data_IF_471632414561
#
_entry.id   IF_471632414561
#
_cell.length_a   1.000
_cell.length_b   1.000
_cell.length_c   1.000
_cell.angle_alpha   90.00
_cell.angle_beta   90.00
_cell.angle_gamma   90.00
#
_symmetry.space_group_name_H-M   'P 1'
#
loop_
_entity.id
_entity.type
_entity.pdbx_description
1 polymer ?
#
# COMPACT_ATOMS: atom_id res chain seq x y z
N UNK A 1 61.35 8.32 12.31
CA UNK A 1 60.63 7.22 13.08
C UNK A 1 59.29 7.31 13.31
N UNK A 2 58.62 6.95 13.15
CA UNK A 2 56.80 7.05 13.04
C UNK A 2 56.46 6.38 14.98
N UNK A 3 55.09 6.88 14.95
CA UNK A 3 54.47 6.59 15.89
C UNK A 3 53.26 5.56 15.37
N UNK A 4 53.16 4.74 16.14
CA UNK A 4 52.07 3.44 15.66
C UNK A 4 50.81 4.11 16.08
N UNK A 5 49.92 3.65 14.74
CA UNK A 5 48.38 3.92 15.26
C UNK A 5 48.03 2.43 15.58
N UNK A 6 46.87 2.07 16.98
CA UNK A 6 46.38 1.09 16.73
C UNK A 6 45.19 0.93 16.14
N UNK A 7 44.90 -0.07 15.19
CA UNK A 7 43.55 0.08 14.44
C UNK A 7 42.37 0.05 15.24
N UNK A 8 41.58 0.81 14.67
CA UNK A 8 40.10 0.67 14.66
C UNK A 8 39.69 -0.36 13.94
N UNK A 9 39.11 -1.31 15.21
CA UNK A 9 37.97 -2.92 14.64
C UNK A 9 36.97 -1.94 14.06
N UNK A 10 36.70 -2.50 13.51
CA UNK A 10 35.37 -1.70 12.44
C UNK A 10 34.11 -3.50 13.08
N UNK A 11 33.33 -2.86 14.14
CA UNK A 11 32.40 -3.76 14.77
C UNK A 11 31.39 -3.91 13.58
N UNK A 12 31.25 -4.82 12.76
CA UNK A 12 29.37 -4.50 12.17
C UNK A 12 28.80 -4.95 13.02
N UNK A 13 27.74 -3.78 14.28
CA UNK A 13 26.78 -3.66 14.56
C UNK A 13 25.71 -3.84 13.19
N UNK A 14 25.35 -5.55 13.44
CA UNK A 14 24.30 -5.79 12.61
C UNK A 14 23.19 -4.94 13.70
N UNK A 15 22.93 -3.78 12.98
CA UNK A 15 21.85 -2.67 13.00
C UNK A 15 19.80 -3.36 12.54
N UNK A 16 19.45 -3.79 14.51
CA UNK A 16 17.98 -4.86 13.94
C UNK A 16 17.61 -3.67 12.73
N UNK A 17 16.57 -4.20 12.18
CA UNK A 17 15.48 -3.87 11.25
C UNK A 17 14.64 -3.03 12.04
N UNK A 18 14.62 -1.53 12.07
CA UNK A 18 13.45 -1.02 12.82
C UNK A 18 12.48 -1.40 12.33
N UNK A 19 11.31 -2.09 13.06
CA UNK A 19 10.09 -1.82 11.68
C UNK A 19 9.85 -3.40 11.54
N UNK A 20 10.06 -4.32 12.27
CA UNK A 20 10.08 -5.67 12.55
C UNK A 20 8.57 -6.00 12.90
N UNK A 21 7.46 -6.55 12.57
CA UNK A 21 6.23 -6.88 13.00
C UNK A 21 6.18 -7.22 14.44
N UNK A 22 5.18 -6.59 15.30
CA UNK A 22 5.33 -7.41 16.79
C UNK A 22 3.20 -7.51 16.79
N UNK A 23 3.10 -8.90 17.04
CA UNK A 23 2.01 -9.75 17.56
C UNK A 23 1.47 -10.92 17.17
N UNK A 24 0.25 -10.99 16.93
CA UNK A 24 -0.22 -12.46 16.25
C UNK A 24 1.06 -12.34 14.61
N UNK A 25 1.07 -13.06 14.07
CA UNK A 25 1.63 -13.01 12.80
C UNK A 25 0.95 -14.28 11.76
N UNK A 26 0.66 -14.17 10.92
CA UNK A 26 0.10 -15.21 9.51
C UNK A 26 1.33 -14.93 8.19
N UNK A 27 1.75 -13.61 7.84
CA UNK A 27 2.30 -13.53 6.43
C UNK A 27 3.63 -13.31 7.00
N UNK A 28 3.92 -12.17 8.38
CA UNK A 28 5.02 -11.93 8.89
C UNK A 28 5.95 -12.92 9.33
N UNK A 29 5.46 -14.24 9.43
CA UNK A 29 6.46 -15.09 10.63
C UNK A 29 7.99 -15.51 9.99
N UNK A 30 8.58 -15.09 9.23
CA UNK A 30 9.63 -15.03 9.24
C UNK A 30 10.18 -13.96 9.14
N UNK A 31 9.66 -12.71 9.17
CA UNK A 31 10.39 -11.09 9.14
C UNK A 31 11.57 -11.44 9.98
N UNK A 32 11.32 -12.05 11.60
CA UNK A 32 12.41 -11.93 12.19
C UNK A 32 13.76 -13.07 12.22
N UNK A 33 13.47 -13.84 10.79
CA UNK A 33 14.46 -14.71 10.63
C UNK A 33 15.76 -14.44 9.26
N UNK A 34 16.72 -14.61 10.45
CA UNK A 34 17.81 -14.06 8.98
C UNK A 34 17.47 -14.44 7.81
N UNK A 35 17.57 -15.62 7.70
CA UNK A 35 17.41 -16.97 6.53
C UNK A 35 15.91 -16.72 5.44
N UNK A 36 15.11 -16.05 6.71
CA UNK A 36 13.50 -16.03 5.92
C UNK A 36 13.07 -16.09 4.73
N UNK A 37 13.90 -15.01 3.79
CA UNK A 37 13.85 -14.31 2.36
C UNK A 37 14.80 -16.09 1.60
N UNK A 38 15.35 -16.71 1.98
CA UNK A 38 15.39 -18.17 1.40
C UNK A 38 14.94 -18.77 0.86
N UNK A 39 15.11 -19.80 -0.23
CA UNK A 39 14.70 -20.79 -0.31
C UNK A 39 14.31 -22.02 0.56
N UNK A 40 15.70 -22.35 1.56
CA UNK A 40 15.92 -23.39 2.94
C UNK A 40 15.23 -22.84 3.84
N UNK A 41 15.47 -21.47 4.37
CA UNK A 41 14.34 -20.86 5.22
C UNK A 41 13.09 -20.94 5.04
N UNK A 42 12.34 -20.75 3.84
CA UNK A 42 11.26 -20.93 3.40
C UNK A 42 10.55 -22.38 3.49
N UNK A 43 11.06 -23.36 3.10
CA UNK A 43 10.88 -24.80 3.13
C UNK A 43 10.75 -25.44 4.79
N UNK A 44 12.05 -24.64 5.49
CA UNK A 44 12.36 -25.25 6.74
C UNK A 44 10.87 -24.81 7.69
N UNK A 45 10.53 -23.55 7.33
CA UNK A 45 9.20 -23.14 7.48
C UNK A 45 7.92 -23.61 7.25
N UNK A 46 7.95 -24.55 6.75
CA UNK A 46 6.83 -25.21 5.76
C UNK A 46 6.10 -24.65 4.80
N UNK A 47 6.86 -23.95 3.93
CA UNK A 47 6.81 -23.06 2.97
C UNK A 47 6.51 -24.27 1.59
N UNK A 48 5.96 -24.10 0.48
CA UNK A 48 5.09 -24.57 -0.67
C UNK A 48 4.76 -25.77 -0.44
N UNK A 49 3.74 -26.10 1.03
CA UNK A 49 2.74 -27.25 1.34
C UNK A 49 1.95 -26.50 1.11
N UNK A 50 1.21 -25.52 0.63
CA UNK A 50 0.11 -25.64 0.36
C UNK A 50 -0.01 -25.25 -1.78
N UNK A 51 1.03 -25.32 -1.85
CA UNK A 51 0.92 -25.69 -3.27
C UNK A 51 1.05 -26.95 -3.41
N UNK A 52 2.18 -27.54 -2.54
CA UNK A 52 2.05 -29.17 -2.83
C UNK A 52 0.67 -29.85 -2.62
N UNK A 53 0.00 -29.19 -1.42
CA UNK A 53 -1.61 -29.51 -1.29
C UNK A 53 -3.03 -29.16 -2.29
N UNK A 54 -2.68 -27.96 -3.10
CA UNK A 54 -3.37 -27.61 -4.16
C UNK A 54 -3.37 -28.37 -5.48
N UNK A 55 -2.06 -28.64 -5.55
CA UNK A 55 -1.81 -29.32 -6.85
C UNK A 55 -1.81 -31.22 -7.08
N UNK A 56 -2.29 -31.46 -6.19
CA UNK A 56 -2.22 -33.10 -5.52
C UNK A 56 -3.77 -33.20 -5.14
N UNK A 57 -4.33 -32.22 -4.60
CA UNK A 57 -5.36 -32.84 -3.91
C UNK A 57 -6.37 -32.21 -3.67
N UNK A 58 -6.32 -31.19 -4.82
CA UNK A 58 -7.63 -30.06 -4.93
C UNK A 58 -8.03 -29.74 -6.29
N UNK A 59 -8.72 -29.29 -6.88
CA UNK A 59 -9.35 -28.41 -8.15
C UNK A 59 -8.83 -26.96 -8.49
N UNK A 60 -9.25 -26.19 -9.17
CA UNK A 60 -8.76 -25.29 -9.86
C UNK A 60 -9.92 -24.36 -8.93
N UNK A 61 -11.17 -24.88 -9.46
CA UNK A 61 -12.26 -24.38 -8.37
C UNK A 61 -12.79 -24.63 -6.85
N UNK A 62 -11.82 -25.83 -6.99
CA UNK A 62 -11.74 -26.11 -4.70
C UNK A 62 -10.63 -24.75 -4.45
N UNK A 63 -9.41 -24.47 -4.92
CA UNK A 63 -8.42 -23.13 -4.40
C UNK A 63 -9.43 -22.19 -4.55
N UNK A 64 -9.92 -21.40 -5.74
CA UNK A 64 -11.10 -20.49 -5.73
C UNK A 64 -11.85 -20.36 -4.35
N UNK A 65 -12.89 -21.69 -4.75
CA UNK A 65 -13.54 -21.48 -3.41
C UNK A 65 -13.21 -21.21 -2.12
N UNK A 66 -12.30 -21.85 -1.58
CA UNK A 66 -11.21 -21.79 -0.14
C UNK A 66 -10.89 -20.00 -0.01
N UNK A 67 -10.62 -19.17 -1.66
CA UNK A 67 -10.34 -17.78 -1.60
C UNK A 67 -11.69 -17.00 -1.48
N UNK A 68 -12.52 -17.34 -2.09
CA UNK A 68 -13.95 -17.01 -1.92
C UNK A 68 -14.49 -16.98 -0.49
N UNK A 69 -14.14 -18.04 0.12
CA UNK A 69 -14.79 -18.63 1.11
C UNK A 69 -13.84 -17.55 2.33
N UNK A 70 -12.71 -17.06 2.14
CA UNK A 70 -11.90 -16.47 3.04
C UNK A 70 -12.30 -15.03 3.13
N UNK A 71 -13.48 -14.58 2.49
CA UNK A 71 -13.69 -13.42 2.00
C UNK A 71 -12.42 -11.93 1.95
N UNK A 72 -11.14 -12.63 1.53
CA UNK A 72 -9.68 -11.73 1.56
C UNK A 72 -10.16 -10.55 0.89
N UNK A 73 -10.34 -9.36 1.62
CA UNK A 73 -10.45 -8.26 1.02
C UNK A 73 -9.06 -7.95 0.29
N UNK A 74 -9.08 -7.02 -1.04
CA UNK A 74 -7.66 -6.93 -1.73
C UNK A 74 -7.19 -5.78 -0.26
N UNK A 75 -5.69 -5.60 -0.88
CA UNK A 75 -4.70 -5.05 0.02
C UNK A 75 -4.16 -4.19 -0.07
N UNK A 76 -4.56 -3.80 -1.59
CA UNK A 76 -3.59 -2.50 -1.86
C UNK A 76 -4.54 -1.27 -2.31
N UNK A 77 -5.63 -0.86 -1.31
CA UNK A 77 -6.36 -0.18 -0.93
C UNK A 77 -7.93 -0.32 -1.17
N UNK A 78 -8.06 -0.53 -2.74
CA UNK A 78 -10.00 -0.63 -2.91
C UNK A 78 -10.65 -1.82 -2.23
N UNK A 79 -9.91 -2.47 -1.26
CA UNK A 79 -10.67 -3.21 -0.38
C UNK A 79 -12.01 -4.15 -1.10
N UNK A 80 -11.82 -4.52 -2.16
CA UNK A 80 -12.54 -5.70 -3.04
C UNK A 80 -12.20 -6.93 -2.77
N UNK A 81 -13.37 -7.97 -2.63
CA UNK A 81 -12.80 -9.34 -2.20
C UNK A 81 -12.02 -10.02 -3.65
N UNK A 82 -10.78 -10.32 -3.37
CA UNK A 82 -10.45 -11.13 -4.02
C UNK A 82 -10.93 -12.50 -5.16
N UNK A 83 -11.33 -13.17 -4.32
CA UNK A 83 -11.99 -14.25 -4.70
C UNK A 83 -13.43 -13.85 -5.89
N UNK A 84 -14.15 -12.94 -5.12
CA UNK A 84 -15.24 -12.38 -6.17
C UNK A 84 -14.78 -11.76 -7.17
N UNK A 85 -13.63 -11.16 -7.02
CA UNK A 85 -12.68 -10.64 -8.42
C UNK A 85 -12.40 -11.86 -9.51
N UNK A 86 -12.07 -12.77 -9.10
CA UNK A 86 -11.50 -13.62 -9.60
C UNK A 86 -12.70 -14.47 -10.66
N UNK A 87 -13.84 -14.36 -10.24
CA UNK A 87 -15.16 -15.17 -10.81
C UNK A 87 -15.94 -14.11 -11.37
N UNK A 88 -15.30 -12.97 -11.89
CA UNK A 88 -15.27 -12.26 -13.24
C UNK A 88 -14.22 -12.29 -14.36
N UNK A 89 -13.66 -13.38 -14.26
CA UNK A 89 -13.18 -13.95 -15.53
C UNK A 89 -14.06 -14.75 -16.45
N UNK A 90 -14.14 -14.37 -17.92
CA UNK A 90 -15.09 -15.02 -18.50
C UNK A 90 -14.72 -16.28 -18.82
N UNK A 91 -15.69 -17.42 -18.49
CA UNK A 91 -15.28 -18.68 -19.21
C UNK A 91 -15.04 -19.06 -19.99
N UNK A 92 -14.50 -19.62 -20.59
CA UNK A 92 -13.71 -20.78 -21.72
C UNK A 92 -12.63 -19.59 -22.59
N UNK A 93 -12.47 -18.61 -21.87
CA UNK A 93 -11.67 -17.50 -22.55
C UNK A 93 -10.33 -17.33 -22.33
N UNK A 94 -9.63 -17.47 -22.91
CA UNK A 94 -7.76 -17.75 -22.85
C UNK A 94 -6.89 -17.26 -23.99
N UNK A 95 -5.59 -16.93 -23.55
CA UNK A 95 -4.89 -16.71 -22.52
C UNK A 95 -5.58 -15.80 -21.27
N UNK A 96 -5.15 -16.06 -20.05
CA UNK A 96 -5.55 -15.47 -18.90
C UNK A 96 -4.29 -15.46 -18.02
N UNK A 97 -3.96 -14.38 -17.64
CA UNK A 97 -2.99 -13.36 -16.87
C UNK A 97 -3.34 -13.20 -15.18
N UNK A 98 -2.42 -13.40 -14.89
CA UNK A 98 -2.13 -12.78 -13.50
C UNK A 98 -1.38 -11.24 -13.87
N UNK A 99 -1.27 -10.44 -12.68
CA UNK A 99 -0.31 -9.28 -12.85
C UNK A 99 -0.58 -8.82 -11.30
N UNK A 100 0.52 -9.56 -10.61
CA UNK A 100 1.14 -9.05 -9.30
C UNK A 100 1.29 -6.95 -9.27
N UNK A 101 0.57 -6.76 -8.24
CA UNK A 101 0.85 -4.85 -8.47
C UNK A 101 1.73 -5.11 -7.12
N UNK A 102 2.74 -4.66 -6.94
CA UNK A 102 4.16 -4.76 -6.41
C UNK A 102 4.65 -3.25 -6.69
N UNK A 103 3.56 -2.04 -6.81
CA UNK A 103 3.94 -1.04 -7.35
C UNK A 103 3.49 -0.38 -5.79
N UNK A 104 4.32 -0.39 -4.42
CA UNK A 104 3.64 0.00 -3.86
C UNK A 104 4.43 1.78 -3.53
N UNK A 105 3.82 2.96 -3.83
CA UNK A 105 4.42 4.60 -4.36
C UNK A 105 2.93 5.26 -3.34
N UNK A 106 2.24 5.14 -2.32
CA UNK A 106 1.22 5.47 -1.76
C UNK A 106 2.06 5.81 -0.56
N UNK A 107 1.90 6.99 -0.50
CA UNK A 107 2.65 7.68 0.49
C UNK A 107 2.37 7.08 2.03
N UNK A 108 3.55 7.09 3.23
CA UNK A 108 3.16 6.26 4.44
C UNK A 108 2.88 4.62 3.98
N UNK A 109 2.99 4.15 3.21
CA UNK A 109 2.46 2.54 2.83
C UNK A 109 4.21 2.31 2.52
N UNK A 110 4.57 0.91 2.97
CA UNK A 110 6.11 0.31 3.05
C UNK A 110 5.94 -1.56 2.99
N UNK A 111 4.72 -1.92 3.72
CA UNK A 111 4.69 -3.30 3.90
C UNK A 111 4.62 -4.23 3.16
N UNK A 112 4.36 -3.98 1.55
CA UNK A 112 4.43 -4.90 0.47
C UNK A 112 6.32 -5.24 0.31
N UNK A 113 6.76 -4.06 0.46
CA UNK A 113 8.15 -3.94 0.04
C UNK A 113 8.84 -4.77 0.82
N UNK A 114 8.28 -4.73 2.41
CA UNK A 114 8.84 -5.60 3.65
C UNK A 114 8.43 -7.69 3.00
N UNK A 115 7.64 -7.85 2.43
CA UNK A 115 7.10 -8.78 2.59
C UNK A 115 8.04 -9.50 0.77
N UNK A 116 7.96 -8.15 0.09
CA UNK A 116 9.13 -9.20 -0.82
C UNK A 116 10.73 -9.05 -0.71
N UNK A 117 11.05 -7.93 0.52
CA UNK A 117 12.57 -8.23 0.79
C UNK A 117 12.79 -9.46 2.04
N UNK A 118 12.05 -9.59 2.96
CA UNK A 118 11.88 -10.06 3.65
C UNK A 118 11.29 -12.16 3.85
N UNK A 119 10.31 -12.12 2.74
CA UNK A 119 9.88 -13.02 2.15
C UNK A 119 9.18 -13.73 1.11
N UNK A 120 9.99 -13.23 -0.01
CA UNK A 120 9.71 -13.55 -1.38
C UNK A 120 9.25 -14.53 -1.54
N UNK A 121 9.24 -16.22 -1.52
CA UNK A 121 9.00 -17.08 -1.45
C UNK A 121 7.22 -17.37 -1.38
N UNK A 122 6.87 -16.67 -0.12
CA UNK A 122 5.69 -16.80 0.14
C UNK A 122 4.63 -15.87 -0.92
N UNK A 123 5.04 -14.60 -1.41
CA UNK A 123 4.09 -14.25 -2.51
C UNK A 123 4.65 -15.19 -3.61
N UNK A 124 5.78 -15.59 -4.04
CA UNK A 124 5.89 -16.47 -5.18
C UNK A 124 4.91 -17.73 -4.90
N UNK A 125 4.61 -18.53 -4.01
CA UNK A 125 3.60 -19.43 -3.40
C UNK A 125 2.22 -19.20 -3.64
N UNK A 126 1.96 -17.79 -3.28
CA UNK A 126 0.96 -17.34 -3.79
C UNK A 126 0.52 -16.78 -4.92
N UNK A 127 1.71 -16.56 -5.82
CA UNK A 127 1.20 -15.89 -7.27
C UNK A 127 0.50 -17.30 -7.87
N UNK A 128 1.42 -18.62 -7.62
CA UNK A 128 0.86 -20.18 -8.34
C UNK A 128 -0.16 -20.47 -8.10
N UNK A 129 -0.63 -20.32 -6.62
CA UNK A 129 -1.75 -20.94 -6.23
C UNK A 129 -2.25 -19.66 -6.99
N UNK A 130 -2.51 -18.57 -7.28
CA UNK A 130 -3.98 -18.19 -7.95
C UNK A 130 -3.66 -18.21 -9.34
N UNK A 131 -2.39 -18.50 -10.15
CA UNK A 131 -2.35 -18.71 -11.57
C UNK A 131 -3.17 -20.25 -11.54
N UNK A 132 -2.80 -21.23 -10.72
CA UNK A 132 -3.57 -22.70 -10.49
C UNK A 132 -5.38 -22.21 -10.74
N UNK A 133 -5.63 -21.19 -9.79
CA UNK A 133 -7.17 -21.43 -9.24
C UNK A 133 -7.65 -20.77 -10.72
N UNK A 134 -7.29 -19.96 -11.20
CA UNK A 134 -7.68 -18.91 -12.26
C UNK A 134 -7.49 -19.47 -13.87
N UNK A 135 -6.48 -20.37 -13.92
CA UNK A 135 -6.08 -21.07 -15.50
C UNK A 135 -5.19 -19.97 -15.61
N UNK A 136 -4.50 -19.57 -15.09
CA UNK A 136 -3.42 -18.31 -15.97
C UNK A 136 -1.77 -19.56 -15.98
N UNK A 137 -1.61 -19.09 -17.32
CA UNK A 137 -0.32 -19.88 -17.63
C UNK A 137 0.71 -18.74 -17.76
N UNK A 138 0.34 -17.49 -17.60
CA UNK A 138 1.48 -16.55 -17.33
C UNK A 138 1.13 -15.63 -16.08
N UNK A 139 2.11 -15.11 -15.53
CA UNK A 139 1.83 -14.04 -14.35
C UNK A 139 2.98 -12.97 -14.37
N UNK A 140 2.92 -11.84 -14.33
CA UNK A 140 3.68 -11.08 -14.04
C UNK A 140 3.71 -9.94 -12.58
N UNK A 141 5.18 -10.26 -12.52
CA UNK A 141 5.65 -9.57 -11.05
C UNK A 141 5.81 -8.17 -11.43
N UNK A 142 4.99 -6.94 -11.35
CA UNK A 142 5.42 -5.63 -11.52
C UNK A 142 5.63 -4.98 -10.26
N UNK A 143 7.39 -4.97 -10.32
CA UNK A 143 7.48 -4.23 -8.56
C UNK A 143 8.33 -2.41 -8.97
N UNK A 144 7.95 -1.94 -7.98
CA UNK A 144 8.62 -0.24 -8.22
C UNK A 144 9.82 -0.26 -7.92
N UNK A 145 10.62 0.58 -9.26
CA UNK A 145 11.62 0.59 -9.82
C UNK A 145 12.49 1.50 -8.54
N UNK A 146 12.03 1.91 -7.02
CA UNK A 146 13.05 2.11 -6.13
C UNK A 146 13.38 1.31 -5.20
N UNK A 147 12.53 0.06 -5.40
CA UNK A 147 13.00 -1.18 -4.49
C UNK A 147 14.17 -1.89 -5.21
N UNK A 148 15.34 -1.76 -4.93
CA UNK A 148 16.41 -2.34 -5.61
C UNK A 148 16.44 -3.73 -5.01
N UNK A 149 16.65 -3.75 -3.62
CA UNK A 149 16.54 -5.07 -2.69
C UNK A 149 15.08 -5.80 -2.85
N UNK A 150 14.23 -5.80 -2.96
CA UNK A 150 13.13 -6.22 -3.22
C UNK A 150 13.09 -7.32 -4.53
N UNK A 151 13.65 -6.47 -5.53
CA UNK A 151 13.83 -6.90 -6.87
C UNK A 151 14.88 -8.10 -7.16
N UNK A 152 16.17 -7.98 -6.18
CA UNK A 152 17.16 -8.77 -6.20
C UNK A 152 16.61 -10.05 -5.39
N UNK A 153 15.68 -9.74 -4.65
CA UNK A 153 14.99 -10.81 -3.91
C UNK A 153 14.36 -11.83 -4.71
N UNK A 154 13.25 -10.99 -5.11
CA UNK A 154 12.60 -11.82 -6.29
C UNK A 154 12.78 -12.44 -7.21
N UNK A 155 13.87 -11.87 -7.64
CA UNK A 155 14.58 -12.43 -8.51
C UNK A 155 15.49 -14.23 -8.24
N UNK A 156 16.32 -13.75 -6.93
CA UNK A 156 16.59 -14.81 -6.58
C UNK A 156 15.99 -16.13 -6.29
N UNK A 157 14.69 -15.76 -5.60
CA UNK A 157 13.38 -16.52 -4.94
C UNK A 157 12.74 -17.16 -6.31
N UNK A 158 12.38 -16.66 -7.83
CA UNK A 158 11.99 -17.14 -8.77
C UNK A 158 13.37 -17.90 -9.69
N UNK A 159 14.21 -17.77 -9.38
CA UNK A 159 15.76 -18.63 -9.68
C UNK A 159 15.58 -20.14 -9.24
N UNK A 160 15.37 -19.94 -7.44
CA UNK A 160 15.49 -21.13 -6.62
C UNK A 160 13.92 -21.60 -6.99
N UNK A 161 13.04 -21.09 -7.34
CA UNK A 161 11.82 -21.80 -7.31
C UNK A 161 11.76 -22.42 -8.83
N UNK A 162 12.01 -21.53 -9.89
CA UNK A 162 12.23 -22.84 -11.38
C UNK A 162 13.36 -23.89 -11.02
N UNK A 163 14.18 -23.80 -10.21
CA UNK A 163 15.43 -24.68 -10.00
C UNK A 163 14.96 -25.98 -9.46
N UNK A 164 13.42 -25.73 -8.31
CA UNK A 164 12.70 -26.95 -7.68
C UNK A 164 11.69 -27.29 -8.34
N UNK A 165 11.81 -26.60 -9.26
CA UNK A 165 10.31 -26.81 -9.99
C UNK A 165 8.80 -27.03 -9.55
N UNK A 166 8.99 -25.50 -8.82
CA UNK A 166 7.70 -24.94 -8.11
C UNK A 166 6.89 -23.69 -9.18
N UNK A 167 7.91 -23.67 -10.35
CA UNK A 167 7.43 -22.77 -11.40
C UNK A 167 7.85 -23.54 -12.32
N UNK A 168 7.47 -22.56 -13.28
CA UNK A 168 7.68 -23.46 -14.92
C UNK A 168 6.53 -24.46 -15.45
N UNK A 169 7.14 -26.16 -16.21
CA UNK A 169 6.06 -26.32 -16.78
C UNK A 169 6.27 -27.84 -15.55
N UNK A 170 5.20 -28.36 -16.23
CA UNK A 170 4.43 -29.42 -15.41
C UNK A 170 4.79 -29.33 -13.85
N UNK A 171 4.44 -28.47 -12.95
CA UNK A 171 4.93 -28.38 -11.53
C UNK A 171 4.73 -29.01 -10.86
N UNK A 172 5.69 -30.13 -9.80
CA UNK A 172 5.94 -30.51 -9.03
C UNK A 172 5.14 -32.21 -9.57
N UNK A 173 5.54 -32.55 -10.94
CA UNK A 173 5.16 -33.66 -11.59
C UNK A 173 3.82 -33.34 -12.26
N UNK A 174 3.03 -32.50 -12.17
CA UNK A 174 1.50 -32.60 -12.05
C UNK A 174 1.65 -31.98 -13.70
N UNK A 175 0.19 -32.04 -14.08
CA UNK A 175 -0.37 -31.00 -15.34
C UNK A 175 0.25 -29.64 -15.56
N UNK A 176 -0.20 -28.96 -14.11
CA UNK A 176 -0.12 -27.36 -14.22
C UNK A 176 1.33 -26.71 -14.12
N UNK A 177 1.20 -25.76 -15.37
CA UNK A 177 2.46 -25.30 -15.87
C UNK A 177 2.24 -23.36 -15.43
N UNK A 178 2.84 -22.69 -15.21
CA UNK A 178 3.19 -21.28 -15.44
C UNK A 178 4.38 -20.72 -14.86
N UNK A 179 4.79 -19.95 -15.97
CA UNK A 179 5.71 -18.86 -15.71
C UNK A 179 5.32 -17.42 -15.58
N UNK A 180 6.61 -17.21 -14.52
CA UNK A 180 6.56 -16.00 -13.94
C UNK A 180 7.45 -14.64 -14.23
N UNK A 181 7.05 -14.05 -14.81
CA UNK A 181 8.33 -12.67 -15.44
C UNK A 181 8.30 -11.63 -14.48
N UNK A 182 9.44 -11.12 -14.00
CA UNK A 182 9.65 -10.08 -13.08
C UNK A 182 9.73 -9.18 -13.99
N UNK A 183 8.97 -7.95 -13.72
CA UNK A 183 8.77 -6.53 -14.38
C UNK A 183 9.36 -5.53 -13.49
N UNK A 184 10.21 -4.44 -13.61
CA UNK A 184 10.70 -3.34 -13.42
C UNK A 184 10.08 -2.37 -13.64
N UNK A 185 9.25 -1.50 -12.39
CA UNK A 185 8.82 -0.13 -12.57
C UNK A 185 9.83 1.08 -13.03
N UNK A 186 9.64 2.07 -13.31
CA UNK A 186 10.22 3.38 -13.59
C UNK A 186 9.62 4.44 -12.27
N UNK A 187 9.11 3.99 -11.29
CA UNK A 187 9.18 5.09 -9.99
C UNK A 187 8.10 6.08 -10.31
N UNK A 188 6.50 5.70 -11.27
CA UNK A 188 5.01 6.70 -11.23
C UNK A 188 4.16 5.54 -10.33
N UNK A 189 4.04 6.54 -9.12
CA UNK A 189 2.84 6.40 -8.65
C UNK A 189 1.41 6.19 -9.16
N UNK A 190 1.44 6.29 -10.45
CA UNK A 190 0.01 6.05 -11.12
C UNK A 190 -0.23 4.45 -12.11
N UNK A 191 0.98 4.16 -12.10
CA UNK A 191 0.70 2.41 -12.27
C UNK A 191 0.55 1.81 -10.96
N UNK A 192 0.59 2.75 -9.89
CA UNK A 192 -0.08 1.21 -8.35
C UNK A 192 -1.86 1.38 -9.14
N UNK A 193 -2.20 2.49 -10.28
CA UNK A 193 -3.72 1.62 -10.76
C UNK A 193 -4.00 0.44 -11.90
N UNK A 194 -4.59 -0.39 -11.59
CA UNK A 194 -4.03 -1.46 -12.32
C UNK A 194 -4.23 -1.41 -13.55
N UNK A 195 -5.03 -0.45 -14.29
CA UNK A 195 -4.84 -0.28 -15.71
C UNK A 195 -4.07 0.96 -16.31
N UNK A 196 -2.86 1.33 -15.66
CA UNK A 196 -2.05 2.47 -16.11
C UNK A 196 -0.91 1.24 -15.36
N UNK A 197 -0.80 -0.04 -14.53
CA UNK A 197 0.06 -0.83 -14.72
C UNK A 197 -0.12 -1.64 -16.11
N UNK A 198 -0.78 -2.13 -16.66
CA UNK A 198 -0.92 -3.02 -17.40
C UNK A 198 -0.32 -1.78 -19.00
N UNK A 199 -0.70 -0.75 -19.37
CA UNK A 199 -0.06 0.03 -20.10
C UNK A 199 0.98 0.22 -19.94
N UNK A 200 1.85 0.18 -18.28
CA UNK A 200 3.15 -0.14 -18.36
C UNK A 200 4.00 -1.41 -19.32
N UNK A 201 3.00 -2.26 -18.43
CA UNK A 201 3.98 -3.85 -18.70
C UNK A 201 3.60 -4.30 -20.04
N UNK A 202 2.89 -3.41 -21.18
CA UNK A 202 2.44 -2.93 -22.75
C UNK A 202 3.72 -2.68 -23.24
N UNK A 203 4.82 -1.90 -22.50
CA UNK A 203 5.33 -0.35 -22.86
C UNK A 203 4.93 0.56 -23.10
N UNK A 204 3.80 0.61 -22.87
CA UNK A 204 3.13 1.99 -23.38
C UNK A 204 2.81 3.02 -22.14
N UNK A 205 2.99 4.37 -22.11
CA UNK A 205 2.46 5.38 -20.88
C UNK A 205 1.86 4.77 -20.15
N UNK A 206 2.37 4.93 -18.79
CA UNK A 206 1.65 4.12 -17.36
C UNK A 206 0.62 5.23 -17.03
N UNK A 207 -0.52 5.35 -18.14
CA UNK A 207 -1.88 5.96 -18.05
C UNK A 207 -3.51 4.99 -17.74
N UNK A 208 -3.96 5.32 -16.83
CA UNK A 208 -5.09 4.51 -16.96
C UNK A 208 -6.26 4.44 -17.96
N UNK A 209 -6.59 3.79 -18.07
CA UNK A 209 -7.66 3.36 -19.60
C UNK A 209 -9.31 3.65 -18.77
N UNK A 210 -10.34 3.84 -19.49
CA UNK A 210 -11.32 4.00 -18.99
C UNK A 210 -12.26 2.90 -18.74
N UNK A 211 -12.67 2.75 -17.71
CA UNK A 211 -13.83 1.60 -17.37
C UNK A 211 -15.43 2.69 -17.63
N UNK A 212 -15.92 1.62 -17.95
CA UNK A 212 -16.07 0.59 -19.49
C UNK A 212 -15.38 1.12 -20.40
N UNK A 213 -15.17 0.37 -21.15
CA UNK A 213 -14.72 -1.27 -21.18
C UNK A 213 -13.64 -2.16 -20.86
N UNK A 214 -12.30 -0.92 -20.53
CA UNK A 214 -11.45 -1.50 -20.13
C UNK A 214 -11.44 -2.27 -18.68
N UNK A 215 -12.19 -3.13 -18.02
CA UNK A 215 -11.90 -3.95 -16.73
C UNK A 215 -11.41 -4.71 -17.51
N UNK A 216 -9.88 -4.89 -16.20
CA UNK A 216 -8.83 -6.29 -16.52
C UNK A 216 -9.65 -7.48 -16.62
N UNK A 217 -10.59 -7.91 -15.94
CA UNK A 217 -10.78 -8.99 -16.04
C UNK A 217 -11.35 -9.81 -17.06
N UNK A 218 -11.82 -8.53 -18.14
CA UNK A 218 -12.47 -8.87 -19.09
C UNK A 218 -11.69 -8.43 -20.43
N UNK A 219 -10.70 -7.07 -20.03
CA UNK A 219 -9.85 -6.72 -21.25
C UNK A 219 -8.54 -6.08 -20.63
N UNK A 220 -7.85 -6.79 -19.84
CA UNK A 220 -6.40 -6.54 -19.01
C UNK A 220 -5.36 -6.39 -20.18
N UNK A 221 -4.61 -7.47 -19.97
CA UNK A 221 -2.81 -7.09 -20.28
C UNK A 221 -3.11 -7.67 -22.08
N UNK A 222 -2.40 -7.01 -22.97
CA UNK A 222 -3.23 -7.29 -23.95
C UNK A 222 -4.45 -8.18 -24.33
N UNK A 223 -4.89 -7.07 -23.99
CA UNK A 223 -6.37 -7.09 -24.10
C UNK A 223 -7.13 -8.74 -23.72
N UNK A 224 -6.54 -9.57 -22.85
CA UNK A 224 -6.97 -10.41 -22.60
C UNK A 224 -7.35 -10.73 -21.38
N UNK A 225 -8.25 -11.54 -20.90
CA UNK A 225 -8.58 -12.26 -19.35
C UNK A 225 -7.44 -11.55 -18.21
N UNK A 226 -7.67 -10.23 -17.41
CA UNK A 226 -6.44 -10.53 -16.68
C UNK A 226 -6.98 -10.10 -14.82
N UNK A 227 -6.51 -11.12 -14.17
CA UNK A 227 -6.49 -10.34 -12.41
C UNK A 227 -5.21 -9.81 -12.21
N UNK A 228 -5.54 -8.60 -11.60
CA UNK A 228 -4.43 -7.33 -11.05
C UNK A 228 -4.48 -7.57 -9.48
N UNK A 229 -3.91 -8.01 -8.89
CA UNK A 229 -3.91 -8.63 -7.38
C UNK A 229 -2.17 -7.47 -6.46
N UNK A 230 -2.66 -7.39 -5.14
CA UNK A 230 -1.73 -6.58 -4.59
C UNK A 230 -0.78 -7.82 -3.74
N UNK A 231 0.33 -7.51 -3.53
CA UNK A 231 1.46 -8.42 -3.02
C UNK A 231 0.82 -9.00 -1.65
N UNK A 232 0.47 -8.10 -0.74
CA UNK A 232 -0.30 -9.10 0.56
C UNK A 232 -1.12 -9.43 0.03
N UNK A 233 -1.97 -9.44 -0.43
CA UNK A 233 -3.60 -10.40 -0.88
C UNK A 233 -2.92 -11.74 -1.49
N UNK A 234 -1.98 -11.84 -1.87
CA UNK A 234 -1.52 -12.87 -2.76
C UNK A 234 -0.83 -13.57 -1.55
N UNK A 235 0.22 -13.21 -0.68
CA UNK A 235 1.09 -13.52 0.37
C UNK A 235 0.01 -14.07 1.49
N UNK A 236 -1.09 -14.33 1.14
CA UNK A 236 -2.08 -14.52 2.19
C UNK A 236 -2.54 -16.22 1.52
N UNK A 237 -2.28 -16.46 0.13
CA UNK A 237 -3.00 -17.39 -0.13
C UNK A 237 -2.76 -18.74 0.75
N UNK A 238 -0.94 -19.30 0.36
CA UNK A 238 -0.13 -20.14 1.16
C UNK A 238 -1.38 -20.42 2.89
N UNK A 239 -1.25 -19.29 3.25
CA UNK A 239 -2.00 -19.73 4.87
C UNK A 239 -3.48 -20.51 4.62
N UNK A 240 -4.34 -19.52 4.03
CA UNK A 240 -5.28 -20.02 3.58
C UNK A 240 -5.86 -21.48 2.87
N UNK A 241 -4.83 -22.30 2.10
CA UNK A 241 -4.88 -23.33 1.32
C UNK A 241 -4.14 -24.09 2.85
N UNK A 242 -3.08 -23.82 3.37
CA UNK A 242 -2.96 -24.84 4.66
C UNK A 242 -3.72 -25.42 5.35
N UNK A 243 -5.08 -23.91 6.03
CA UNK A 243 -5.77 -24.30 6.56
C UNK A 243 -7.24 -24.06 6.07
N UNK A 244 -8.00 -23.33 6.00
CA UNK A 244 -9.08 -23.13 5.17
C UNK A 244 -9.55 -21.32 4.90
N UNK A 245 -10.27 -21.45 4.18
CA UNK A 245 -11.10 -20.17 4.05
C UNK A 245 -11.60 -19.62 5.18
N UNK A 246 -12.53 -20.64 5.76
CA UNK A 246 -13.16 -20.51 7.05
C UNK A 246 -12.68 -20.02 8.26
N UNK A 247 -11.47 -20.75 8.31
CA UNK A 247 -10.57 -20.48 9.17
C UNK A 247 -9.62 -19.06 9.45
N UNK A 248 -9.45 -18.56 8.03
CA UNK A 248 -9.33 -16.99 7.94
C UNK A 248 -10.05 -16.18 8.14
N UNK A 249 -11.59 -16.69 7.83
CA UNK A 249 -12.41 -15.41 8.01
C UNK A 249 -13.02 -15.34 9.26
N UNK A 250 -13.00 -16.38 10.04
CA UNK A 250 -12.76 -16.51 11.67
C UNK A 250 -11.84 -15.88 12.99
N UNK A 251 -10.36 -15.62 11.26
CA UNK A 251 -9.73 -15.05 12.51
C UNK A 251 -9.95 -13.47 13.19
N UNK A 252 -10.74 -12.98 12.56
CA UNK A 252 -11.35 -11.02 12.26
C UNK A 252 -12.57 -11.28 13.28
N UNK A 253 -13.34 -9.81 13.30
CA UNK A 253 -14.44 -9.27 13.77
C UNK A 253 -15.46 -10.01 12.77
N UNK A 254 -16.76 -10.41 13.04
CA UNK A 254 -18.00 -10.53 11.73
C UNK A 254 -17.89 -9.98 10.95
N UNK A 255 -17.15 -8.47 10.99
CA UNK A 255 -18.12 -7.17 10.09
C UNK A 255 -16.34 -7.06 9.18
N UNK A 256 -15.54 -7.69 9.20
CA UNK A 256 -14.08 -7.73 8.91
C UNK A 256 -13.06 -9.71 8.94
N UNK A 257 -12.65 -9.60 7.79
CA UNK A 257 -12.20 -10.78 7.25
C UNK A 257 -10.44 -10.67 7.71
N UNK A 258 -9.69 -11.55 8.38
CA UNK A 258 -8.84 -12.07 8.70
C UNK A 258 -7.73 -11.20 9.20
N UNK A 259 -6.32 -11.30 8.69
CA UNK A 259 -5.20 -10.39 9.52
C UNK A 259 -4.87 -9.17 8.41
N UNK A 260 -4.47 -7.96 8.85
CA UNK A 260 -4.04 -7.22 7.67
C UNK A 260 -2.68 -6.66 8.45
N UNK A 261 -1.66 -6.08 7.72
CA UNK A 261 -0.50 -5.65 7.64
C UNK A 261 -0.66 -4.01 7.41
N UNK A 262 -0.31 -3.16 8.57
CA UNK A 262 -0.49 -1.94 8.97
C UNK A 262 0.84 -1.57 9.17
N UNK A 263 1.24 0.13 8.11
CA UNK A 263 2.21 0.55 8.43
C UNK A 263 2.36 1.70 8.65
N UNK A 264 2.59 1.99 10.39
CA UNK A 264 2.48 3.29 10.99
C UNK A 264 3.65 4.06 11.02
N UNK A 265 3.32 5.16 10.96
CA UNK A 265 4.54 6.37 11.31
C UNK A 265 4.38 7.58 11.06
N UNK A 266 5.31 8.85 11.13
CA UNK A 266 4.91 9.83 11.66
C UNK A 266 5.38 10.07 12.80
N UNK A 267 4.78 10.83 13.70
CA UNK A 267 5.18 11.07 14.77
C UNK A 267 4.82 9.99 16.14
N UNK A 268 5.30 8.93 16.23
CA UNK A 268 5.10 8.28 17.00
C UNK A 268 6.57 7.46 17.57
N UNK A 269 6.86 7.06 18.89
CA UNK A 269 8.04 6.52 19.53
C UNK A 269 8.36 5.00 18.60
N UNK A 270 7.78 4.31 18.32
CA UNK A 270 7.68 3.08 17.47
C UNK A 270 7.42 3.06 16.06
N UNK A 271 7.69 3.75 14.93
CA UNK A 271 7.01 3.41 13.74
C UNK A 271 7.47 1.79 13.11
N UNK A 272 6.77 0.81 12.79
CA UNK A 272 6.73 -0.26 12.31
C UNK A 272 5.69 -0.62 11.34
N UNK A 273 5.82 -1.70 10.51
CA UNK A 273 4.81 -3.14 10.25
C UNK A 273 3.75 -3.80 11.54
N UNK A 274 2.52 -3.89 11.61
CA UNK A 274 2.26 -4.41 12.38
C UNK A 274 1.14 -5.39 11.97
N UNK A 275 1.18 -6.51 11.76
CA UNK A 275 0.26 -7.57 11.75
C UNK A 275 -0.90 -8.16 12.86
N UNK A 276 -1.97 -7.30 12.53
CA UNK A 276 -3.44 -7.26 13.41
C UNK A 276 -4.55 -7.96 12.60
N UNK A 277 -5.22 -8.69 13.16
CA UNK A 277 -6.82 -9.39 13.35
C UNK A 277 -7.92 -8.08 13.20
N UNK A 278 -8.04 -7.65 11.81
CA UNK A 278 -9.19 -7.03 11.33
C UNK A 278 -10.53 -6.74 11.99
N UNK A 279 -11.06 -5.19 12.40
CA UNK A 279 -11.70 -5.36 13.16
C UNK A 279 -11.51 -5.37 14.96
N UNK A 280 -10.80 -6.00 15.27
CA UNK A 280 -10.90 -5.97 16.40
C UNK A 280 -10.20 -5.30 17.56
N UNK A 281 -8.69 -4.41 16.60
CA UNK A 281 -8.03 -3.51 16.80
C UNK A 281 -8.19 -2.46 16.54
N UNK A 282 -7.74 -1.65 17.59
CA UNK A 282 -8.36 0.13 17.03
C UNK A 282 -7.08 0.84 16.98
N UNK A 283 -7.14 2.25 16.03
CA UNK A 283 -6.01 3.18 15.90
C UNK A 283 -5.36 3.14 16.87
N UNK A 284 -6.24 3.79 18.36
CA UNK A 284 -5.57 3.47 18.96
C UNK A 284 -4.66 2.88 20.06
N UNK A 285 -5.13 1.15 19.89
CA UNK A 285 -3.39 0.40 19.81
C UNK A 285 -3.03 0.30 19.36
N UNK A 286 -2.81 0.62 18.24
CA UNK A 286 -1.79 0.58 17.05
C UNK A 286 -0.67 1.84 17.43
N UNK A 287 -1.52 2.66 17.83
CA UNK A 287 -0.36 4.20 18.62
C UNK A 287 -0.14 4.25 19.55
N UNK A 288 -0.95 4.37 20.52
CA UNK A 288 -0.30 4.08 22.20
C UNK A 288 -0.20 2.68 22.62
N UNK A 289 -0.71 1.63 22.25
CA UNK A 289 -0.22 0.60 22.91
C UNK A 289 1.57 0.09 22.58
N UNK A 290 2.32 -0.35 24.11
CA UNK A 290 3.65 -0.31 24.11
C UNK A 290 4.53 -1.71 23.00
N UNK A 291 3.48 -2.71 22.64
CA UNK A 291 3.26 -3.80 22.09
C UNK A 291 3.65 -2.98 20.55
N UNK A 292 2.84 -1.55 20.31
CA UNK A 292 2.96 -1.40 18.35
C UNK A 292 3.32 -0.27 18.39
N UNK A 293 3.43 0.43 18.52
CA UNK A 293 3.94 2.15 18.29
C UNK A 293 4.74 3.17 19.76
N UNK A 294 3.82 2.14 20.78
CA UNK A 294 4.43 3.08 22.47
C UNK A 294 4.08 4.45 22.33
N UNK A 295 3.38 4.73 21.72
CA UNK A 295 2.51 6.42 21.87
C UNK A 295 3.02 7.41 21.11
N UNK A 296 2.55 8.22 21.27
CA UNK A 296 3.05 9.65 20.33
C UNK A 296 4.34 10.53 20.41
N UNK A 297 5.35 10.56 20.15
CA UNK A 297 6.67 11.25 20.62
C UNK A 297 6.58 12.22 21.30
N UNK A 298 7.65 12.07 22.34
CA UNK A 298 7.74 13.06 23.46
C UNK A 298 6.62 13.63 23.86
N UNK A 299 5.32 12.55 24.12
CA UNK A 299 4.19 12.30 25.38
C UNK A 299 3.52 13.44 24.70
N UNK A 300 3.45 13.84 23.37
CA UNK A 300 2.57 14.85 23.23
C UNK A 300 1.37 14.41 22.68
N UNK A 301 0.47 15.15 21.61
CA UNK A 301 -1.13 14.91 22.12
C UNK A 301 -1.13 14.48 20.39
N UNK A 302 -2.05 13.27 19.54
CA UNK A 302 -2.43 12.99 18.77
C UNK A 302 -3.32 14.29 18.00
N UNK A 303 -2.52 15.09 17.03
CA UNK A 303 -3.63 16.43 16.42
C UNK A 303 -4.26 15.75 15.06
N UNK A 304 -3.89 15.01 14.43
CA UNK A 304 -4.94 14.09 12.96
C UNK A 304 -3.93 13.25 12.85
N UNK A 305 -4.30 11.89 12.23
CA UNK A 305 -3.62 11.03 11.36
C UNK A 305 -4.10 10.52 10.07
N UNK A 306 -4.15 10.20 9.13
CA UNK A 306 -3.75 9.80 8.57
C UNK A 306 -4.30 8.07 8.35
N UNK A 307 -5.41 7.46 8.00
CA UNK A 307 -6.03 6.58 8.78
C UNK A 307 -5.66 5.42 7.64
N UNK A 308 -5.33 5.30 5.73
CA UNK A 308 -5.22 4.64 4.94
C UNK A 308 -4.23 4.90 3.89
N UNK A 309 -3.31 5.95 4.15
CA UNK A 309 -2.44 6.14 2.98
C UNK A 309 -3.49 7.91 2.72
N UNK A 310 -1.79 8.72 1.93
CA UNK A 310 -1.82 9.74 1.90
C UNK A 310 -3.38 10.06 0.71
N UNK A 311 -4.17 9.19 -0.02
CA UNK A 311 -5.09 9.70 -0.29
C UNK A 311 -6.20 9.54 0.73
N UNK A 312 -6.56 8.73 1.93
CA UNK A 312 -7.36 8.94 2.58
C UNK A 312 -8.24 9.99 3.37
N UNK A 313 -8.81 10.58 3.36
CA UNK A 313 -9.64 11.75 4.76
C UNK A 313 -8.68 11.59 5.26
N UNK A 314 -8.21 12.48 6.08
CA UNK A 314 -7.84 12.56 7.69
C UNK A 314 -8.20 12.52 8.83
N UNK A 315 -8.05 11.54 10.12
CA UNK A 315 -9.11 11.48 10.85
C UNK A 315 -8.38 12.35 12.01
N UNK A 316 -9.19 12.72 13.28
CA UNK A 316 -8.64 13.06 13.93
C UNK A 316 -8.89 12.59 15.54
N UNK A 317 -8.32 13.18 16.70
CA UNK A 317 -8.42 12.36 17.81
C UNK A 317 -9.63 11.55 18.40
N UNK A 318 -10.81 12.11 18.02
CA UNK A 318 -12.29 11.34 18.41
C UNK A 318 -12.46 9.86 17.28
N UNK A 319 -11.27 9.65 16.72
CA UNK A 319 -11.42 8.82 15.57
C UNK A 319 -10.67 7.47 16.29
N UNK A 320 -9.96 7.84 17.33
CA UNK A 320 -8.53 6.81 17.25
C UNK A 320 -9.25 5.22 18.15
N UNK A 321 -10.42 5.22 18.73
CA UNK A 321 -11.27 4.42 18.92
C UNK A 321 -12.13 3.81 17.93
N UNK A 322 -12.00 3.87 16.32
CA UNK A 322 -12.22 3.05 15.93
C UNK A 322 -11.72 1.53 15.38
N UNK A 323 -12.25 0.79 15.61
CA UNK A 323 -11.39 -0.60 15.26
C UNK A 323 -11.01 -0.37 13.89
N UNK A 324 -9.94 -1.01 13.60
CA UNK A 324 -9.73 -1.02 11.91
C UNK A 324 -10.12 -1.91 11.08
N UNK A 325 -11.20 -1.86 10.54
CA UNK A 325 -12.61 -2.66 10.17
C UNK A 325 -12.84 -1.61 8.48
N UNK A 326 -13.23 -2.02 7.54
CA UNK A 326 -13.04 -1.22 6.28
C UNK A 326 -14.85 -0.55 6.21
N UNK A 327 -16.20 -1.23 7.11
CA UNK A 327 -17.34 -1.06 7.28
C UNK A 327 -17.46 0.52 7.74
N UNK A 328 -16.35 0.52 9.54
CA UNK A 328 -16.57 1.25 10.25
C UNK A 328 -15.42 3.05 9.58
N UNK A 329 -14.68 2.19 9.35
CA UNK A 329 -13.62 3.66 8.48
C UNK A 329 -14.64 4.06 7.10
N UNK A 330 -15.56 3.41 6.87
CA UNK A 330 -15.87 3.81 5.41
C UNK A 330 -16.94 4.88 6.07
N UNK A 331 -17.87 4.29 6.85
CA UNK A 331 -18.63 4.86 7.03
C UNK A 331 -18.88 6.19 8.26
N UNK A 332 -17.12 6.13 9.09
CA UNK A 332 -17.00 7.25 9.30
C UNK A 332 -16.28 8.38 8.27
N UNK A 333 -16.23 8.27 6.91
CA UNK A 333 -15.97 9.32 6.10
C UNK A 333 -14.40 9.34 5.62
N UNK A 334 -13.96 7.65 5.76
CA UNK A 334 -12.71 7.85 5.08
C UNK A 334 -12.15 6.61 4.61
N UNK A 335 -10.77 5.97 4.50
CA UNK A 335 -10.87 4.54 4.16
C UNK A 335 -9.40 3.79 5.02
N UNK A 336 -9.79 2.74 5.17
CA UNK A 336 -8.35 1.76 5.62
C UNK A 336 -7.29 1.80 4.28
N UNK A 337 -7.56 2.10 3.40
CA UNK A 337 -6.89 2.27 2.22
C UNK A 337 -5.71 0.79 1.76
N UNK A 338 -4.16 1.63 2.09
CA UNK A 338 -3.64 1.02 2.05
C UNK A 338 -3.18 0.66 3.19
N UNK A 339 -3.54 0.27 4.18
CA UNK A 339 -3.14 0.35 5.46
C UNK A 339 -2.20 1.24 6.17
N UNK A 340 -1.95 2.32 5.51
CA UNK A 340 -0.43 3.44 5.93
C UNK A 340 -1.23 4.23 6.92
N UNK A 341 -0.70 4.43 8.08
CA UNK A 341 -1.14 5.14 9.35
C UNK A 341 0.20 6.07 9.50
N UNK A 342 -0.53 7.31 9.27
CA UNK A 342 0.54 8.82 9.61
C UNK A 342 0.17 9.30 10.84
N UNK A 343 1.02 9.38 11.83
CA UNK A 343 0.35 10.36 13.32
C UNK A 343 1.27 11.51 13.09
N UNK A 344 0.27 12.32 12.83
CA UNK A 344 0.48 14.02 13.20
C UNK A 344 0.25 14.36 14.64
N UNK A 345 1.44 14.88 15.34
CA UNK A 345 0.96 15.39 16.53
C UNK A 345 0.57 17.22 16.48
N UNK A 346 0.29 17.24 17.74
CA UNK A 346 0.13 18.98 18.05
C UNK A 346 1.01 19.80 17.77
N UNK A 347 1.98 19.55 17.45
CA UNK A 347 3.28 20.46 17.11
C UNK A 347 3.37 20.75 15.30
N UNK A 348 2.32 19.94 14.33
CA UNK A 348 2.26 19.70 13.13
C UNK A 348 1.67 20.99 12.84
N UNK A 349 2.17 21.58 11.31
CA UNK A 349 1.62 22.86 11.09
C UNK A 349 1.10 21.86 9.80
N UNK A 350 -0.19 22.23 9.69
CA UNK A 350 -1.30 21.61 8.95
C UNK A 350 -1.60 22.60 7.54
N UNK A 351 -1.17 23.35 7.65
CA UNK A 351 -1.12 23.92 6.29
C UNK A 351 0.04 23.22 5.17
N UNK A 352 1.55 22.94 6.21
CA UNK A 352 2.55 22.51 5.59
C UNK A 352 2.04 20.88 5.44
N UNK A 353 1.87 20.32 6.04
CA UNK A 353 1.36 18.94 5.96
C UNK A 353 0.45 18.69 4.82
N UNK A 354 -0.62 19.44 4.19
CA UNK A 354 -1.74 19.52 3.40
C UNK A 354 -0.81 19.96 2.04
N UNK A 355 0.10 20.98 2.07
CA UNK A 355 0.81 21.12 0.87
C UNK A 355 1.71 19.87 0.68
N UNK A 356 2.56 19.30 1.47
CA UNK A 356 3.55 18.34 1.16
C UNK A 356 2.32 17.02 0.59
N UNK A 357 1.42 16.82 0.99
CA UNK A 357 0.61 15.80 0.47
C UNK A 357 -0.36 16.01 -1.22
N UNK A 358 -0.40 17.19 -0.90
CA UNK A 358 -1.00 17.90 -2.41
C UNK A 358 0.56 17.65 -3.60
N UNK A 359 1.35 18.38 -3.54
CA UNK A 359 2.69 18.86 -4.10
C UNK A 359 2.70 17.01 -4.45
N UNK A 360 3.02 16.24 -3.63
CA UNK A 360 2.72 14.67 -4.05
C UNK A 360 2.06 14.23 -5.12
N UNK A 361 0.90 14.40 -5.54
CA UNK A 361 -0.38 14.20 -6.30
C UNK A 361 0.04 15.10 -7.44
N UNK A 362 0.45 16.11 -7.38
CA UNK A 362 0.21 17.00 -8.22
C UNK A 362 2.03 16.72 -9.03
N UNK A 363 2.65 16.25 -8.85
CA UNK A 363 3.65 15.69 -9.39
C UNK A 363 3.57 14.30 -9.98
N UNK A 364 2.72 13.52 -9.30
CA UNK A 364 2.41 12.21 -10.01
C UNK A 364 1.21 11.78 -10.90
N UNK A 365 0.38 12.99 -10.77
CA UNK A 365 -0.19 13.21 -12.01
C UNK A 365 0.40 12.53 -13.30
N UNK A 366 -0.72 11.71 -14.01
CA UNK A 366 0.05 11.30 -15.56
C UNK A 366 -0.31 12.45 -16.26
N UNK A 367 -1.28 13.46 -16.15
CA UNK A 367 -1.30 14.62 -17.13
C UNK A 367 -2.49 14.18 -17.74
N UNK A 368 -3.26 13.09 -18.04
CA UNK A 368 -4.38 12.50 -19.57
C UNK A 368 -5.65 13.30 -19.02
N UNK A 369 -6.28 13.75 -17.84
CA UNK A 369 -6.99 13.94 -17.70
C UNK A 369 -6.82 15.73 -16.71
N UNK A 370 -8.11 16.90 -18.01
CA UNK A 370 -7.77 18.45 -17.11
C UNK A 370 -7.78 18.29 -16.20
N UNK A 371 -8.97 17.95 -15.26
CA UNK A 371 -9.04 18.37 -14.39
C UNK A 371 -8.15 18.29 -12.67
N UNK A 372 -7.55 17.05 -12.95
CA UNK A 372 -6.34 16.71 -11.89
C UNK A 372 -5.40 17.31 -12.39
N UNK A 373 -4.71 17.07 -13.73
CA UNK A 373 -4.04 18.13 -14.27
C UNK A 373 -3.75 19.13 -13.98
N UNK A 374 -4.37 19.97 -14.42
CA UNK A 374 -4.32 21.33 -13.97
C UNK A 374 -5.00 21.86 -12.72
N UNK A 375 -6.12 20.83 -12.05
CA UNK A 375 -6.38 21.37 -10.78
C UNK A 375 -5.34 20.78 -9.83
N UNK A 376 -4.74 19.60 -9.88
CA UNK A 376 -3.79 19.75 -8.82
C UNK A 376 -2.68 20.94 -8.45
N UNK A 377 -2.30 20.94 -9.85
CA UNK A 377 -1.46 21.94 -9.78
C UNK A 377 -1.89 23.21 -9.24
N UNK A 378 -2.62 23.66 -9.48
CA UNK A 378 -3.30 25.23 -8.97
C UNK A 378 -3.59 25.14 -7.46
N UNK A 379 -3.86 23.89 -7.04
CA UNK A 379 -3.88 23.67 -5.22
C UNK A 379 -2.66 23.80 -4.56
N UNK A 380 -1.94 23.05 -5.36
CA UNK A 380 -0.35 23.01 -5.13
C UNK A 380 0.13 23.95 -4.78
N UNK A 381 0.21 25.12 -5.55
CA UNK A 381 0.53 26.38 -5.94
C UNK A 381 0.09 27.68 -4.93
N UNK A 382 -1.35 27.34 -4.76
CA UNK A 382 -2.20 28.25 -3.87
C UNK A 382 -1.96 27.74 -2.39
N UNK A 383 -1.97 26.80 -1.89
CA UNK A 383 -0.94 26.47 -0.78
C UNK A 383 0.22 26.50 -0.36
N UNK A 384 1.49 26.78 -1.35
CA UNK A 384 2.68 27.07 -1.46
C UNK A 384 3.25 28.43 -1.22
N UNK A 385 1.96 29.30 -1.78
CA UNK A 385 1.76 30.81 -1.98
C UNK A 385 1.42 31.22 -0.40
N UNK A 386 0.41 30.39 -0.13
CA UNK A 386 -0.16 30.92 1.85
C UNK A 386 1.75 30.66 2.63
N UNK A 387 2.27 29.45 2.15
CA UNK A 387 3.54 29.05 2.65
C UNK A 387 4.35 29.67 2.78
N UNK A 388 4.90 31.15 1.72
CA UNK A 388 5.84 31.49 1.55
C UNK A 388 5.35 33.11 2.01
N UNK A 389 3.96 32.98 2.83
CA UNK A 389 3.68 34.02 3.25
C UNK A 389 2.95 35.13 2.20
N UNK A 390 2.82 34.95 0.96
CA UNK A 390 1.89 35.75 -0.12
C UNK A 390 1.07 35.35 -0.30
N UNK A 391 -0.23 35.11 0.67
CA UNK A 391 -1.77 34.25 0.95
C UNK A 391 -2.56 35.26 0.58
N UNK A 392 -3.40 35.07 0.25
CA UNK A 392 -4.75 36.45 -0.29
C UNK A 392 -5.87 36.09 0.28
N UNK A 393 -6.75 36.96 0.92
CA UNK A 393 -7.85 36.90 1.32
C UNK A 393 -8.93 35.80 0.52
N UNK A 394 -8.84 35.91 -1.01
CA UNK A 394 -9.63 34.91 -1.85
C UNK A 394 -9.16 33.54 -1.98
N UNK A 395 -7.93 33.30 -1.30
CA UNK A 395 -7.04 31.90 -1.47
C UNK A 395 -8.07 30.51 -1.39
N UNK A 396 -8.26 30.70 -0.19
CA UNK A 396 -8.86 29.78 0.28
C UNK A 396 -10.32 29.32 0.16
N UNK A 397 -11.17 30.26 -0.76
CA UNK A 397 -12.29 29.93 -1.40
C UNK A 397 -11.91 29.73 -2.94
N UNK A 398 -10.87 30.05 -3.35
CA UNK A 398 -10.57 29.34 -4.81
C UNK A 398 -9.81 28.16 -4.16
N UNK A 399 -9.26 27.38 -3.38
CA UNK A 399 -8.95 26.24 -3.12
C UNK A 399 -10.22 25.33 -2.96
N UNK A 400 -10.79 25.82 -2.17
CA UNK A 400 -11.79 24.95 -2.14
C UNK A 400 -12.69 24.93 -3.28
N UNK A 401 -13.07 25.99 -4.38
CA UNK A 401 -13.39 25.96 -5.74
C UNK A 401 -12.87 24.86 -6.14
N UNK A 402 -11.83 24.88 -6.57
CA UNK A 402 -10.72 23.71 -7.26
C UNK A 402 -10.97 22.25 -6.99
N UNK A 403 -11.19 22.37 -5.95
CA UNK A 403 -11.42 20.78 -5.29
C UNK A 403 -12.74 20.64 -5.68
N UNK A 404 -13.96 21.09 -5.37
CA UNK A 404 -14.98 20.90 -6.24
C UNK A 404 -14.84 20.60 -7.43
N UNK A 405 -14.15 21.19 -8.57
CA UNK A 405 -13.97 20.91 -9.46
C UNK A 405 -13.45 19.40 -9.95
N UNK A 406 -12.76 18.99 -9.21
CA UNK A 406 -12.05 17.44 -9.21
C UNK A 406 -12.71 16.90 -8.53
N UNK A 407 -13.41 16.70 -7.43
CA UNK A 407 -13.89 15.79 -6.30
C UNK A 407 -15.11 16.57 -6.35
N UNK A 408 -16.59 16.55 -6.81
CA UNK A 408 -17.76 17.17 -6.99
C UNK A 408 -18.64 16.93 -5.37
N UNK A 409 -19.18 17.58 -4.43
CA UNK A 409 -19.73 17.73 -3.21
C UNK A 409 -18.63 17.34 -1.97
N UNK A 410 -17.14 17.10 -2.09
CA UNK A 410 -16.35 16.94 -1.22
C UNK A 410 -16.78 15.94 -0.22
N UNK A 411 -17.47 14.90 -0.45
CA UNK A 411 -17.77 13.83 0.72
C UNK A 411 -16.83 12.68 0.56
N UNK A 412 -17.11 11.78 1.07
CA UNK A 412 -16.96 10.21 0.92
C UNK A 412 -18.24 9.46 0.49
N UNK A 413 -18.24 8.25 0.01
CA UNK A 413 -17.01 8.43 -1.11
C UNK A 413 -16.72 9.49 -2.22
N UNK A 414 -15.58 9.65 -2.22
CA UNK A 414 -15.68 10.57 -3.58
C UNK A 414 -16.13 10.82 -4.91
N UNK A 415 -17.07 11.46 -5.25
CA UNK A 415 -17.45 11.84 -6.75
C UNK A 415 -16.09 12.36 -7.38
N UNK A 416 -16.05 11.68 -8.69
CA UNK A 416 -14.79 12.55 -9.44
C UNK A 416 -15.44 12.91 -10.78
N UNK A 417 -14.96 13.56 -11.20
CA UNK A 417 -14.53 13.93 -12.75
C UNK A 417 -13.40 13.47 -13.51
N UNK A 418 -12.66 13.06 -12.82
CA UNK A 418 -11.36 12.27 -13.32
C UNK A 418 -11.33 11.18 -13.46
N UNK A 419 -10.59 10.79 -15.16
CA UNK A 419 -10.37 8.97 -14.95
C UNK A 419 -10.23 7.84 -14.10
N UNK A 420 -9.51 8.40 -12.90
CA UNK A 420 -9.16 7.31 -12.09
C UNK A 420 -8.83 8.18 -10.61
N UNK A 421 -9.27 7.76 -9.57
CA UNK A 421 -8.94 8.15 -8.37
C UNK A 421 -7.62 8.99 -7.69
N UNK A 422 -6.62 9.56 -8.41
CA UNK A 422 -5.84 10.52 -8.21
C UNK A 422 -6.32 11.84 -7.90
N UNK A 423 -7.37 12.18 -8.60
CA UNK A 423 -7.50 13.50 -8.41
C UNK A 423 -8.19 13.63 -7.23
N UNK A 424 -9.30 12.87 -6.81
CA UNK A 424 -10.08 12.95 -6.03
C UNK A 424 -8.78 12.45 -4.62
N UNK A 425 -7.98 11.73 -4.30
CA UNK A 425 -7.20 11.76 -3.77
C UNK A 425 -6.18 13.18 -3.42
N UNK A 426 -6.30 13.87 -4.44
CA UNK A 426 -5.50 15.21 -4.10
C UNK A 426 -5.76 16.13 -3.27
N UNK A 427 -7.64 15.72 -3.69
CA UNK A 427 -8.42 17.02 -3.00
C UNK A 427 -8.58 16.26 -0.83
N UNK A 428 -8.63 15.57 -0.74
CA UNK A 428 -8.62 14.73 0.90
C UNK A 428 -7.89 15.42 1.29
N UNK A 429 -6.57 15.27 1.73
CA UNK A 429 -6.23 16.49 2.40
C UNK A 429 -6.84 17.73 2.98
N UNK A 430 -6.75 18.37 1.38
CA UNK A 430 -7.67 19.82 1.42
C UNK A 430 -8.77 20.00 2.35
N UNK A 431 -9.83 18.75 2.04
CA UNK A 431 -11.10 18.88 2.89
C UNK A 431 -10.76 18.55 4.35
N UNK A 432 -10.05 17.71 4.74
CA UNK A 432 -9.88 17.22 6.04
C UNK A 432 -9.47 19.03 6.86
N UNK A 433 -8.11 19.30 6.44
CA UNK A 433 -7.11 20.03 6.75
C UNK A 433 -8.07 21.71 6.72
N UNK A 434 -8.96 21.86 5.93
CA UNK A 434 -9.40 23.33 5.72
C UNK A 434 -11.13 23.02 7.03
N UNK A 435 -11.63 22.09 6.81
CA UNK A 435 -12.92 21.58 7.88
C UNK A 435 -12.33 22.29 9.28
N UNK A 436 -11.40 21.24 9.46
CA UNK A 436 -10.90 20.90 10.54
C UNK A 436 -9.84 22.38 11.19
N UNK A 437 -9.26 22.66 10.74
CA UNK A 437 -8.05 23.65 11.00
C UNK A 437 -7.75 24.96 10.36
N UNK A 438 -9.20 25.45 9.70
CA UNK A 438 -9.54 26.62 9.14
C UNK A 438 -8.87 27.74 9.15
N UNK A 439 -8.70 27.83 10.82
CA UNK A 439 -7.84 29.25 11.42
C UNK A 439 -6.10 29.34 11.37
N UNK A 440 -5.62 28.03 11.12
CA UNK A 440 -4.20 27.83 10.57
C UNK A 440 -4.06 28.29 9.02
N UNK A 441 -5.09 28.13 8.21
CA UNK A 441 -5.36 28.71 6.93
C UNK A 441 -5.28 30.30 7.16
N UNK A 442 -6.54 30.89 7.68
CA UNK A 442 -6.66 32.29 7.81
C UNK A 442 -5.40 32.92 8.19
N UNK A 443 -4.94 32.49 9.45
CA UNK A 443 -3.22 32.99 10.07
C UNK A 443 -2.69 32.82 8.77
N UNK A 444 -2.18 32.10 8.04
CA UNK A 444 -1.28 32.15 7.22
C UNK A 444 -1.78 33.63 6.03
N UNK A 445 -3.07 34.00 5.51
CA UNK A 445 -3.16 34.59 4.79
C UNK A 445 -3.46 35.92 5.53
N UNK A 446 -3.39 35.95 6.92
CA UNK A 446 -3.42 37.26 7.49
C UNK A 446 -1.93 37.82 7.99
N UNK A 447 -1.29 36.69 8.05
CA UNK A 447 -0.27 36.99 9.10
C UNK A 447 1.28 36.59 8.08
N UNK A 448 1.21 35.44 7.56
CA UNK A 448 2.13 35.06 6.29
C UNK A 448 2.95 33.41 7.13
N UNK A 449 2.96 33.54 8.22
CA UNK A 449 3.62 32.46 8.93
C UNK A 449 2.26 31.52 9.79
N UNK A 450 3.18 30.23 10.55
CA UNK A 450 2.38 29.44 11.15
C UNK A 450 1.54 30.32 12.71
N UNK A 451 0.66 29.86 13.39
CA UNK A 451 0.42 30.13 14.40
C UNK A 451 1.48 29.78 15.49
N UNK A 452 1.70 30.19 16.35
CA UNK A 452 2.80 29.94 17.80
C UNK A 452 2.59 28.67 18.48
N UNK A 453 3.60 27.67 18.83
CA UNK A 453 3.34 26.60 19.06
C UNK A 453 2.98 25.65 17.91
N UNK A 454 3.75 26.20 16.56
CA UNK A 454 2.95 24.71 15.28
C UNK A 454 4.70 25.17 14.99
N UNK A 455 5.47 23.69 14.38
CA UNK A 455 6.97 23.60 13.96
C UNK A 455 6.52 23.48 12.72
N UNK A 456 6.88 24.63 11.96
CA UNK A 456 7.63 24.30 10.21
C UNK A 456 8.59 23.97 10.28
N UNK A 457 8.32 22.08 10.23
CA UNK A 457 9.67 21.42 9.52
C UNK A 457 10.35 22.00 8.40
N UNK A 458 11.67 22.41 8.34
CA UNK A 458 12.25 23.06 7.06
C UNK A 458 11.97 22.45 5.79
N UNK A 459 10.69 23.03 4.78
CA UNK A 459 10.42 22.78 3.58
C UNK A 459 11.53 22.52 2.75
N UNK A 460 13.04 23.09 3.21
CA UNK A 460 14.11 23.53 2.18
C UNK A 460 15.22 22.34 2.89
N UNK A 461 15.63 21.26 1.93
CA UNK A 461 16.47 20.48 2.48
C UNK A 461 18.01 21.29 2.38
N UNK A 462 17.94 21.80 3.79
CA UNK A 462 19.56 21.99 4.18
C UNK A 462 19.80 21.84 5.72
N UNK A 463 19.84 20.03 5.94
CA UNK A 463 20.55 19.55 6.80
C UNK A 463 19.83 18.29 6.50
N UNK A 464 21.39 17.17 6.66
CA UNK A 464 21.80 16.01 6.52
C UNK A 464 20.95 14.84 7.69
N UNK A 465 19.75 15.37 7.50
CA UNK A 465 19.06 13.21 7.79
C UNK A 465 18.54 13.32 6.94
N UNK A 466 19.05 12.04 5.94
CA UNK A 466 18.42 11.48 4.79
C UNK A 466 16.92 11.16 5.65
N UNK A 467 16.00 10.71 5.36
CA UNK A 467 14.81 10.12 6.14
C UNK A 467 14.76 9.16 4.71
N UNK A 468 15.54 8.31 5.13
CA UNK A 468 15.51 6.71 3.94
C UNK A 468 14.21 6.51 3.98
N UNK A 469 13.04 6.68 3.10
CA UNK A 469 12.01 6.22 2.25
C UNK A 469 12.21 5.12 2.05
#
# INVERSE_FOLDING_TARGET
MPADDPGAANGSDGGAVSGVPTGPKLITTRFDQADGYTYDGYVRSGGYEALRRALTAMTPDAVHDQVKTSEIQGRGGAGFPAGVKWGFLPDGVFPRYIVVNGDESEPGTYKDRMLMELDPHQLIEGVVLASYAVGAAQAFLYVRGEMALAQERIAQALNDAYANNLVGTNILGTDFSVDIHLSWGAGAYIVGEETALIESLEGERGMPRLKPPFFPAAKGLYLQPTIVNNVETLSNLPWIINHSGQDFYDLASPTSTGMRMFAVSGHVNAPGVFEVPNGTTTFRDLVEAPEYCGGVRNGRSVKAFIPGGASAIWFFPEHLDLPLDKATVDQAGSMLGSGAIVVMDDTTDMVAACWRVVRFFARESCGKCTPCREGTTWLERILKRMLDGNGRPEDLATLVDVCESISPGLAWPPKQTTICPLGPSAVSPIVSAVERFRHEFDHYVEHGRPIDGVERHAIHGTSGVAVHV
#
